data_IF_073627496318
#
_entry.id   IF_073627496318
#
_cell.length_a   1.000
_cell.length_b   1.000
_cell.length_c   1.000
_cell.angle_alpha   90.00
_cell.angle_beta   90.00
_cell.angle_gamma   90.00
#
_symmetry.space_group_name_H-M   'P 1'
#
loop_
_entity.id
_entity.type
_entity.pdbx_description
1 polymer ?
#
# COMPACT_ATOMS: atom_id res chain seq x y z
N UNK A 1 -2.55 -20.36 3.22
CA UNK A 1 -1.96 -21.23 4.67
C UNK A 1 -2.16 -22.53 4.78
N UNK A 2 -3.18 -23.29 4.35
CA UNK A 2 -3.75 -24.62 4.36
C UNK A 2 -3.15 -25.96 3.55
N UNK A 3 -3.05 -24.94 2.71
CA UNK A 3 -2.03 -25.94 1.55
C UNK A 3 -0.70 -26.20 1.82
N UNK A 4 0.63 -24.79 2.63
CA UNK A 4 1.16 -25.21 2.74
C UNK A 4 1.70 -26.34 4.38
N UNK A 5 0.83 -25.59 5.13
CA UNK A 5 0.04 -26.77 6.34
C UNK A 5 -0.12 -28.03 5.76
N UNK A 6 -0.45 -28.66 4.55
CA UNK A 6 -0.67 -29.69 4.46
C UNK A 6 0.94 -30.24 3.54
N UNK A 7 1.51 -28.98 2.76
CA UNK A 7 2.99 -29.85 1.99
C UNK A 7 3.93 -29.75 3.09
N UNK A 8 4.04 -29.28 4.11
CA UNK A 8 5.06 -29.22 5.23
C UNK A 8 4.55 -30.34 6.18
N UNK A 9 3.61 -31.11 6.43
CA UNK A 9 3.16 -32.33 6.64
C UNK A 9 3.49 -33.37 5.94
N UNK A 10 3.42 -33.52 4.68
CA UNK A 10 4.09 -34.20 4.07
C UNK A 10 5.55 -34.74 3.43
N UNK A 11 6.07 -33.44 4.11
CA UNK A 11 7.25 -33.53 4.26
C UNK A 11 7.81 -33.69 5.42
N UNK A 12 7.31 -34.22 6.84
CA UNK A 12 7.94 -34.39 7.79
C UNK A 12 7.71 -33.57 9.05
N UNK A 13 7.43 -32.28 8.44
CA UNK A 13 7.29 -31.11 9.73
C UNK A 13 6.02 -31.00 9.69
N UNK A 14 4.87 -31.56 10.53
CA UNK A 14 3.30 -30.82 10.64
C UNK A 14 3.46 -29.50 11.49
N UNK A 15 3.03 -28.74 10.76
CA UNK A 15 2.67 -27.39 11.31
C UNK A 15 1.32 -26.78 10.85
N UNK A 16 0.77 -26.37 12.04
CA UNK A 16 -0.63 -25.91 12.43
C UNK A 16 -0.57 -24.78 11.52
N UNK A 17 -2.22 -24.44 11.14
CA UNK A 17 -2.15 -22.78 10.46
C UNK A 17 -2.11 -21.74 11.41
N UNK A 18 -2.39 -22.44 12.67
CA UNK A 18 -2.12 -21.03 13.70
C UNK A 18 -0.88 -20.66 13.90
N UNK A 19 -0.04 -22.12 13.89
CA UNK A 19 1.29 -21.76 13.88
C UNK A 19 2.12 -20.88 12.61
N UNK A 20 1.45 -21.29 11.32
CA UNK A 20 1.82 -20.41 10.70
C UNK A 20 1.88 -19.18 10.25
N UNK A 21 0.18 -19.07 11.05
CA UNK A 21 -0.23 -17.79 10.86
C UNK A 21 0.67 -16.84 12.25
N UNK A 22 0.74 -17.28 13.31
CA UNK A 22 1.80 -16.59 14.47
C UNK A 22 3.26 -16.20 13.72
N UNK A 23 3.89 -17.25 12.79
CA UNK A 23 5.24 -16.78 12.08
C UNK A 23 5.08 -15.84 11.15
N UNK A 24 4.05 -15.46 10.64
CA UNK A 24 4.04 -14.69 9.12
C UNK A 24 3.51 -12.97 10.03
N UNK A 25 2.50 -13.06 11.42
CA UNK A 25 2.62 -12.09 12.41
C UNK A 25 4.03 -11.56 12.99
N UNK A 26 4.85 -12.25 13.16
CA UNK A 26 5.85 -11.77 13.99
C UNK A 26 7.17 -10.96 12.92
N UNK A 27 7.00 -11.71 11.55
CA UNK A 27 7.64 -11.19 10.22
C UNK A 27 6.83 -10.30 10.35
N UNK A 28 5.70 -9.69 10.01
CA UNK A 28 5.00 -7.73 9.77
C UNK A 28 5.71 -7.88 10.64
N UNK A 29 5.65 -7.64 12.09
CA UNK A 29 6.43 -6.61 13.20
C UNK A 29 7.51 -6.97 13.37
N UNK A 30 8.66 -7.53 12.63
CA UNK A 30 9.84 -7.31 12.71
C UNK A 30 10.07 -6.63 11.37
N UNK A 31 9.33 -7.07 9.90
CA UNK A 31 9.31 -6.24 8.61
C UNK A 31 9.22 -4.86 8.82
N UNK A 32 8.24 -4.10 9.64
CA UNK A 32 7.42 -2.78 10.09
C UNK A 32 8.60 -1.73 9.34
N UNK A 33 9.62 -1.95 10.22
CA UNK A 33 10.51 -0.66 10.09
C UNK A 33 11.18 -0.74 8.56
N UNK A 34 11.58 -1.62 7.99
CA UNK A 34 12.25 -1.33 6.48
C UNK A 34 10.40 -0.82 5.38
N UNK A 35 9.31 -1.40 5.72
CA UNK A 35 7.86 -1.16 5.13
C UNK A 35 7.87 0.81 5.92
N UNK A 36 8.21 1.55 6.83
CA UNK A 36 8.53 2.44 7.06
C UNK A 36 9.23 3.44 5.98
N UNK A 37 10.62 2.51 5.79
CA UNK A 37 11.51 3.05 5.29
C UNK A 37 11.31 3.14 3.96
N UNK A 38 11.30 2.22 3.17
CA UNK A 38 10.37 2.60 1.63
C UNK A 38 9.27 3.02 1.87
N UNK A 39 8.03 3.28 2.77
CA UNK A 39 7.28 4.35 2.16
C UNK A 39 7.76 5.95 1.91
N UNK A 40 8.72 6.01 3.15
CA UNK A 40 9.69 7.54 3.49
C UNK A 40 10.11 7.75 1.95
N UNK A 41 11.20 6.50 1.66
CA UNK A 41 11.66 6.89 0.47
C UNK A 41 10.60 7.24 -1.03
N UNK A 42 8.89 6.30 -0.82
CA UNK A 42 8.29 6.68 -1.87
C UNK A 42 7.90 8.04 -1.44
N UNK A 43 7.46 8.44 -0.82
CA UNK A 43 6.70 9.96 0.09
C UNK A 43 7.86 10.93 -0.39
N UNK A 44 9.37 10.56 -0.51
CA UNK A 44 10.04 11.80 -0.64
C UNK A 44 10.41 12.07 -2.09
N UNK A 45 9.72 11.49 -3.20
CA UNK A 45 9.63 11.31 -4.65
C UNK A 45 9.00 12.88 -4.61
N UNK A 46 9.47 13.72 -6.23
CA UNK A 46 9.26 14.75 -6.27
C UNK A 46 7.25 14.54 -7.02
N UNK A 47 7.44 13.10 -7.85
CA UNK A 47 6.42 12.63 -8.13
C UNK A 47 6.52 11.02 -8.15
N UNK A 48 4.72 11.10 -7.38
CA UNK A 48 4.33 9.44 -7.36
C UNK A 48 2.98 9.12 -8.24
N UNK A 49 2.63 7.92 -8.37
CA UNK A 49 1.88 7.44 -9.27
C UNK A 49 1.00 7.04 -7.72
N UNK A 50 0.02 6.89 -7.38
CA UNK A 50 -1.02 6.69 -6.79
C UNK A 50 -2.72 5.98 -7.52
N UNK A 51 -2.46 4.70 -7.02
CA UNK A 51 -4.33 4.01 -7.66
C UNK A 51 -4.54 2.73 -6.60
N UNK A 52 -5.73 2.77 -6.71
CA UNK A 52 -6.43 1.44 -5.76
C UNK A 52 -6.73 -0.09 -6.69
N UNK A 53 -6.67 -0.86 -6.04
CA UNK A 53 -7.44 -2.14 -7.04
C UNK A 53 -8.09 -2.97 -5.80
N UNK A 54 -9.03 -3.49 -6.28
CA UNK A 54 -10.01 -4.35 -5.38
C UNK A 54 -9.58 -5.56 -5.09
N UNK A 55 -9.26 -6.55 -3.98
CA UNK A 55 -8.92 -7.93 -3.42
C UNK A 55 -10.09 -8.10 -2.99
N UNK A 56 -10.35 -9.47 -2.91
CA UNK A 56 -10.92 -10.58 -2.76
C UNK A 56 -10.54 -10.94 -1.13
N UNK A 57 -10.99 -10.43 -0.15
CA UNK A 57 -10.73 -10.85 1.57
C UNK A 57 -11.59 -12.14 2.01
N UNK A 58 -11.30 -13.15 2.55
CA UNK A 58 -11.78 -13.94 3.29
C UNK A 58 -12.32 -13.29 4.85
N UNK A 59 -13.69 -13.59 4.99
CA UNK A 59 -13.98 -13.62 6.16
C UNK A 59 -15.27 -14.52 6.66
N UNK A 60 -15.64 -14.65 7.82
CA UNK A 60 -16.53 -15.45 8.29
C UNK A 60 -17.65 -16.22 7.52
N UNK A 61 -17.78 -17.48 7.03
CA UNK A 61 -18.41 -17.97 5.88
C UNK A 61 -18.70 -16.84 4.62
N UNK A 62 -18.16 -15.64 4.54
CA UNK A 62 -18.49 -15.30 2.83
C UNK A 62 -16.92 -14.64 2.30
N UNK A 63 -16.48 -14.19 1.26
CA UNK A 63 -16.10 -13.25 0.85
C UNK A 63 -16.35 -11.84 0.73
N UNK A 64 -15.12 -10.83 1.10
CA UNK A 64 -15.91 -9.44 1.61
C UNK A 64 -14.80 -8.95 0.08
N UNK A 65 -14.86 -8.05 -0.47
CA UNK A 65 -13.89 -7.04 -1.04
C UNK A 65 -13.63 -6.01 -0.32
N UNK A 66 -12.37 -6.35 -0.51
CA UNK A 66 -11.07 -5.29 0.28
C UNK A 66 -10.79 -4.08 -1.30
N UNK A 67 -9.59 -3.34 -0.63
CA UNK A 67 -8.76 -2.66 -1.49
C UNK A 67 -7.68 -2.46 -1.28
N UNK A 68 -6.48 -2.90 -2.07
CA UNK A 68 -5.28 -2.15 -2.70
C UNK A 68 -4.63 -0.98 -2.74
N UNK A 69 -4.24 -0.15 -2.34
CA UNK A 69 -3.59 0.86 -3.09
C UNK A 69 -2.15 0.95 -2.85
N UNK A 70 -2.00 1.34 -4.12
CA UNK A 70 -0.12 1.27 -4.58
C UNK A 70 0.48 2.89 -4.46
N UNK A 71 1.11 3.26 -3.72
CA UNK A 71 1.61 4.03 -4.08
C UNK A 71 2.89 3.73 -4.30
N UNK A 72 3.73 4.59 -5.96
CA UNK A 72 4.66 4.26 -6.56
C UNK A 72 5.26 5.69 -6.92
N UNK A 73 6.66 5.31 -6.34
CA UNK A 73 7.49 6.52 -6.75
C UNK A 73 9.16 5.68 -7.94
N UNK A 74 8.85 6.27 -9.48
CA UNK A 74 9.81 5.69 -10.97
C UNK A 74 9.97 6.99 -11.16
N UNK A 75 11.05 8.02 -10.61
CA UNK A 75 11.56 9.12 -11.61
C UNK A 75 12.79 8.30 -12.68
N UNK A 76 12.51 7.44 -12.48
CA UNK A 76 13.69 7.27 -14.34
C UNK A 76 13.40 7.51 -15.86
N UNK A 77 11.97 7.81 -15.70
CA UNK A 77 11.19 8.00 -17.09
C UNK A 77 11.52 9.89 -16.96
N UNK A 78 11.75 9.94 -15.66
CA UNK A 78 12.24 11.70 -15.75
C UNK A 78 13.27 12.10 -15.61
N UNK A 79 14.60 11.30 -15.76
CA UNK A 79 15.58 11.05 -15.72
C UNK A 79 16.34 11.34 -14.16
N UNK A 80 15.52 11.20 -13.38
CA UNK A 80 15.79 11.15 -11.83
C UNK A 80 16.73 9.53 -11.79
N UNK A 81 17.62 9.42 -10.61
CA UNK A 81 18.44 8.42 -10.43
C UNK A 81 18.01 7.48 -9.02
N UNK A 82 17.34 7.79 -8.62
CA UNK A 82 16.69 7.39 -7.21
C UNK A 82 15.82 5.77 -7.61
N UNK A 83 16.34 4.78 -7.03
CA UNK A 83 15.56 3.46 -7.24
C UNK A 83 14.06 3.32 -7.14
N UNK A 84 13.75 3.06 -8.32
CA UNK A 84 12.34 2.98 -7.89
C UNK A 84 11.42 2.26 -6.94
N UNK A 85 10.75 2.57 -6.09
CA UNK A 85 9.68 1.54 -5.07
C UNK A 85 8.88 1.87 -5.05
N UNK A 86 7.73 0.84 -4.28
CA UNK A 86 6.39 0.76 -4.18
C UNK A 86 5.93 0.04 -2.60
N UNK A 87 4.97 1.22 -2.33
CA UNK A 87 4.29 0.70 -0.80
C UNK A 87 3.10 0.34 -1.12
N UNK A 88 2.59 -0.49 -0.35
CA UNK A 88 1.28 -1.05 -0.37
C UNK A 88 0.59 -0.58 0.99
N UNK A 89 -0.79 -0.12 0.51
CA UNK A 89 -2.03 0.03 1.95
C UNK A 89 -3.37 -0.48 1.89
N UNK A 90 -3.73 -1.61 2.68
CA UNK A 90 -4.51 -2.61 2.36
C UNK A 90 -6.28 -1.22 3.31
N UNK A 91 -7.14 -1.61 2.64
CA UNK A 91 -8.21 -0.95 3.62
C UNK A 91 -9.88 -1.80 3.03
N UNK A 92 -10.83 -1.12 4.42
CA UNK A 92 -11.83 -2.08 3.67
C UNK A 92 -12.67 -1.79 2.40
N UNK A 93 -12.62 -0.52 2.23
CA UNK A 93 -13.54 0.32 1.91
C UNK A 93 -12.62 1.41 0.50
N UNK A 94 -13.37 2.48 -0.40
CA UNK A 94 -12.82 3.42 -1.17
C UNK A 94 -12.86 4.57 -0.72
N UNK A 95 -12.79 4.43 0.62
CA UNK A 95 -13.73 6.31 0.88
C UNK A 95 -12.66 7.09 0.89
N UNK A 96 -12.43 8.36 0.71
CA UNK A 96 -11.58 9.41 0.36
C UNK A 96 -10.05 9.32 1.63
N UNK A 97 -10.94 9.35 2.85
CA UNK A 97 -9.85 9.03 3.73
C UNK A 97 -8.90 8.36 3.96
N UNK A 98 -8.88 7.40 3.11
CA UNK A 98 -7.48 6.45 2.73
C UNK A 98 -6.72 7.33 2.24
N UNK A 99 -6.60 7.78 0.87
CA UNK A 99 -5.65 8.43 0.58
C UNK A 99 -4.94 9.24 0.83
N UNK A 100 -6.09 10.50 1.52
CA UNK A 100 -5.76 11.71 2.22
C UNK A 100 -4.52 11.25 3.74
N UNK A 101 -5.44 10.17 4.39
CA UNK A 101 -4.10 9.29 5.37
C UNK A 101 -3.04 9.29 5.10
N UNK A 102 -2.92 8.10 3.65
CA UNK A 102 -1.45 7.75 3.44
C UNK A 102 -0.93 8.42 2.74
N UNK A 103 -1.25 9.50 2.08
CA UNK A 103 -0.65 10.99 1.50
C UNK A 103 -0.69 12.28 2.47
N UNK A 104 -0.84 11.93 3.67
CA UNK A 104 -0.76 13.31 4.46
C UNK A 104 -0.01 13.99 4.80
N UNK A 105 1.24 13.60 4.81
CA UNK A 105 2.70 14.12 4.40
C UNK A 105 3.28 14.78 3.22
N UNK A 106 2.73 13.67 2.08
CA UNK A 106 3.21 14.01 0.98
C UNK A 106 2.72 15.48 0.56
N UNK A 107 3.53 15.84 -0.41
CA UNK A 107 4.20 16.84 -1.40
C UNK A 107 4.81 17.03 -2.54
N UNK A 108 4.26 17.51 -3.43
CA UNK A 108 4.98 17.03 -4.81
C UNK A 108 3.94 16.64 -5.95
N UNK A 109 3.93 16.30 -7.27
CA UNK A 109 3.66 16.01 -7.92
C UNK A 109 2.49 14.30 -7.46
N UNK A 110 1.06 14.48 -7.69
CA UNK A 110 0.21 13.14 -7.96
C UNK A 110 -0.01 12.67 -8.95
N UNK A 111 -0.06 11.46 -9.52
CA UNK A 111 -0.53 11.42 -11.21
C UNK A 111 -1.24 10.20 -10.34
N UNK A 112 -2.82 10.23 -10.37
CA UNK A 112 -3.60 9.03 -9.92
C UNK A 112 -5.01 9.66 -10.99
N UNK A 113 -6.32 8.65 -11.06
CA UNK A 113 -7.56 8.57 -11.48
C UNK A 113 -8.48 9.67 -10.95
N UNK A 114 -8.65 9.97 -11.92
CA UNK A 114 -10.42 11.06 -11.38
C UNK A 114 -11.27 10.60 -10.02
N UNK A 115 -10.66 9.69 -9.39
CA UNK A 115 -11.31 9.82 -8.21
C UNK A 115 -11.79 10.81 -7.27
N UNK A 116 -12.97 11.15 -7.03
CA UNK A 116 -12.75 12.51 -6.39
C UNK A 116 -12.19 12.36 -4.43
N UNK A 117 -12.39 11.11 -4.28
CA UNK A 117 -11.44 10.82 -3.00
C UNK A 117 -10.09 11.56 -2.99
N UNK A 118 -9.38 11.85 -3.85
CA UNK A 118 -8.16 12.51 -4.07
C UNK A 118 -8.70 14.26 -4.09
N UNK A 119 -9.85 14.94 -4.19
CA UNK A 119 -10.36 16.09 -4.33
C UNK A 119 -9.37 16.80 -2.74
N UNK A 120 -9.75 16.58 -1.80
CA UNK A 120 -9.10 16.97 -1.09
C UNK A 120 -7.26 17.61 -0.74
N UNK A 121 -7.01 16.47 -1.84
CA UNK A 121 -5.66 16.85 -1.52
C UNK A 121 -4.52 18.00 -2.03
N UNK A 122 -5.78 18.72 -3.21
CA UNK A 122 -5.41 19.63 -4.07
C UNK A 122 -5.80 20.69 -3.42
N UNK A 123 -6.18 20.63 -2.44
CA UNK A 123 -6.50 21.71 -2.06
C UNK A 123 -5.70 23.04 -1.63
N UNK A 124 -5.38 24.09 -1.90
CA UNK A 124 -4.61 24.78 -2.08
C UNK A 124 -3.96 25.86 -0.54
N UNK A 125 -4.77 25.66 0.36
CA UNK A 125 -4.30 25.52 1.78
C UNK A 125 -3.92 24.13 2.51
N UNK A 126 -4.14 22.99 1.90
CA UNK A 126 -3.34 21.83 2.88
C UNK A 126 -2.10 22.12 3.15
N UNK A 127 -1.98 21.78 4.82
CA UNK A 127 -0.11 21.24 5.15
C UNK A 127 -0.07 19.75 5.06
N UNK A 128 0.84 19.46 4.76
CA UNK A 128 2.74 20.73 4.59
C UNK A 128 2.63 21.27 3.26
N UNK A 129 1.61 21.12 2.78
CA UNK A 129 2.22 21.72 1.00
C UNK A 129 0.67 21.26 -0.13
N UNK A 130 0.96 21.86 -0.69
CA UNK A 130 0.07 21.76 -2.25
C UNK A 130 0.51 20.38 -2.63
N UNK A 131 -0.31 19.45 -2.99
CA UNK A 131 -0.41 18.63 -4.45
C UNK A 131 -0.45 18.71 -5.17
N UNK A 132 -0.14 18.86 -6.48
CA UNK A 132 -0.05 19.70 -7.67
C UNK A 132 -0.69 18.10 -8.53
N UNK A 133 -2.35 17.95 -8.59
CA UNK A 133 -2.36 16.72 -9.68
C UNK A 133 -2.50 16.39 -11.10
N UNK A 134 -1.65 15.63 -11.51
CA UNK A 134 -1.25 15.23 -12.59
C UNK A 134 -2.51 14.08 -13.27
N UNK A 135 -3.25 14.18 -14.17
CA UNK A 135 -4.85 13.31 -14.86
C UNK A 135 -3.89 12.53 -15.09
N UNK A 136 -4.52 11.39 -15.65
CA UNK A 136 -4.27 9.97 -16.09
C UNK A 136 -5.29 10.16 -17.35
#
# INVERSE_FOLDING_TARGET
>A
MNRQSETYAVEGMPLSVSTLADYVGHCTILLRGLVELIEAHVLAGERIHHDDTTVPVMAAGKTITGRIWAAVRDDRPFGGGDPPAVVYYYTRDRTGAHPQRQLARYCGILQADAYSGYDALYAPCRKPGPILEAAC
#
